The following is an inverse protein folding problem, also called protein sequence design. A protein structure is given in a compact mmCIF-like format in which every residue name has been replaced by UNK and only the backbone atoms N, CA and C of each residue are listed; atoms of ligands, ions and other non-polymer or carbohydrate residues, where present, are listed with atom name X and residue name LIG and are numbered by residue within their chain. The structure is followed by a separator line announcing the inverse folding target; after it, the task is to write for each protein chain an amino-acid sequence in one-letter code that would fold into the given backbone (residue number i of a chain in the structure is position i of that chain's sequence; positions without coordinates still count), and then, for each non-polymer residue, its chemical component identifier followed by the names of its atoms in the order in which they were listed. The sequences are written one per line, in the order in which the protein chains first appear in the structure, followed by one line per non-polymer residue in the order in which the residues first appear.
data_IF_809505122892
#
_entry.id   IF_809505122892
#
_cell.length_a   1.000
_cell.length_b   1.000
_cell.length_c   1.000
_cell.angle_alpha   90.00
_cell.angle_beta   90.00
_cell.angle_gamma   90.00
#
_symmetry.space_group_name_H-M   'P 1'
#
loop_
_entity.id
_entity.type
_entity.pdbx_description
1 polymer ?
#
# COMPACT_ATOMS: atom_id res chain seq x y z
N UNK A 1 3.83 16.06 1.83
CA UNK A 1 5.31 15.63 0.78
C UNK A 1 5.03 14.59 -0.34
N UNK A 2 5.05 13.92 -0.50
CA UNK A 2 4.90 12.90 -2.00
C UNK A 2 4.13 14.19 -2.71
N UNK A 3 2.66 14.52 -2.14
CA UNK A 3 1.74 15.09 -3.29
C UNK A 3 2.40 16.46 -3.73
N UNK A 4 3.07 17.12 -2.74
CA UNK A 4 4.28 18.15 -2.99
C UNK A 4 5.16 18.13 -4.41
N UNK A 5 5.79 17.07 -3.66
CA UNK A 5 7.66 16.55 -4.51
C UNK A 5 7.27 15.73 -6.23
N UNK A 6 6.19 15.20 -5.76
CA UNK A 6 5.99 14.35 -7.33
C UNK A 6 6.25 14.46 -8.17
N UNK A 7 7.35 13.69 -8.90
CA UNK A 7 6.95 14.43 -10.28
C UNK A 7 5.96 13.44 -11.52
N UNK A 8 5.81 13.77 -12.48
CA UNK A 8 5.72 12.83 -13.65
C UNK A 8 5.60 11.70 -13.50
N UNK A 9 7.14 11.44 -13.35
CA UNK A 9 7.61 10.03 -13.58
C UNK A 9 7.52 9.36 -12.02
N UNK A 10 7.17 9.95 -11.47
CA UNK A 10 7.03 9.23 -9.64
C UNK A 10 5.72 8.96 -10.11
N UNK A 11 4.43 9.80 -9.98
CA UNK A 11 2.83 9.24 -10.24
C UNK A 11 3.07 8.34 -11.40
N UNK A 12 3.70 8.08 -11.96
CA UNK A 12 3.46 6.89 -13.42
C UNK A 12 4.13 5.85 -12.79
N UNK A 13 4.72 5.87 -11.74
CA UNK A 13 5.69 4.72 -11.03
C UNK A 13 4.64 3.91 -9.69
N UNK A 14 3.71 5.21 -9.07
CA UNK A 14 2.73 4.57 -8.42
C UNK A 14 1.27 4.18 -9.11
N UNK A 15 1.17 4.40 -10.49
CA UNK A 15 0.28 4.04 -10.63
C UNK A 15 0.68 2.80 -11.40
N UNK A 16 1.76 2.34 -11.63
CA UNK A 16 2.41 0.83 -11.89
C UNK A 16 1.88 -0.06 -11.24
N UNK A 17 2.59 0.74 -9.73
CA UNK A 17 2.76 -0.50 -8.84
C UNK A 17 0.66 -1.11 -8.27
N UNK A 18 0.26 -0.04 -8.82
CA UNK A 18 -1.56 -0.36 -9.08
C UNK A 18 -1.83 -1.49 -9.94
N UNK A 19 -1.19 -1.19 -10.89
CA UNK A 19 -0.97 -1.74 -11.87
C UNK A 19 -0.97 -3.51 -11.72
N UNK A 20 0.30 -4.00 -11.27
CA UNK A 20 0.66 -4.61 -10.80
C UNK A 20 -0.17 -5.49 -9.46
N UNK A 21 -0.80 -4.73 -8.71
CA UNK A 21 -1.71 -4.79 -7.83
C UNK A 21 -3.01 -5.66 -8.58
N UNK A 22 -3.20 -4.94 -9.08
CA UNK A 22 -4.43 -5.70 -10.22
C UNK A 22 -4.14 -6.96 -10.87
N UNK A 23 -3.02 -6.71 -11.99
CA UNK A 23 -2.94 -8.36 -12.19
C UNK A 23 -2.53 -9.09 -11.54
N UNK A 24 -2.00 -9.22 -10.20
CA UNK A 24 -1.54 -10.25 -9.20
C UNK A 24 -3.28 -10.82 -8.54
N UNK A 25 -4.08 -9.81 -8.80
CA UNK A 25 -5.40 -9.96 -8.24
C UNK A 25 -6.29 -10.89 -9.08
N UNK A 26 -6.09 -10.49 -10.31
CA UNK A 26 -6.71 -11.63 -11.79
C UNK A 26 -6.33 -12.27 -11.73
N UNK A 27 -4.83 -12.44 -11.36
CA UNK A 27 -3.90 -14.08 -11.07
C UNK A 27 -4.37 -14.85 -9.86
N UNK A 28 -5.55 -14.74 -9.07
CA UNK A 28 -5.97 -14.74 -7.86
C UNK A 28 -4.83 -15.38 -6.99
N UNK A 29 -4.22 -14.31 -6.82
CA UNK A 29 -2.83 -14.31 -6.15
C UNK A 29 -3.16 -13.44 -4.96
N UNK A 30 -2.13 -12.89 -3.67
CA UNK A 30 -1.86 -12.18 -2.61
C UNK A 30 -1.60 -11.24 -3.56
N UNK A 31 -1.88 -9.82 -3.36
CA UNK A 31 -1.08 -8.63 -4.63
C UNK A 31 0.24 -8.03 -3.45
N UNK A 32 0.78 -9.21 -2.91
CA UNK A 32 1.94 -8.57 -1.87
C UNK A 32 3.35 -7.97 -2.70
N UNK A 33 3.58 -8.08 -3.95
CA UNK A 33 4.77 -7.38 -4.77
C UNK A 33 4.40 -5.99 -5.06
N UNK A 34 2.65 -5.80 -5.59
CA UNK A 34 2.05 -4.41 -5.94
C UNK A 34 2.37 -3.73 -4.98
N UNK A 35 1.69 -4.09 -3.62
CA UNK A 35 1.91 -3.50 -2.34
C UNK A 35 2.54 -3.26 -1.72
N UNK A 36 3.75 -4.22 -2.01
CA UNK A 36 5.16 -3.15 -1.47
C UNK A 36 5.99 -1.92 -2.63
N UNK A 37 5.37 -2.75 -3.51
CA UNK A 37 5.70 -1.53 -4.83
C UNK A 37 5.14 -0.24 -4.42
N UNK A 38 3.90 -0.12 -4.30
CA UNK A 38 2.94 1.29 -4.08
C UNK A 38 3.03 1.86 -2.92
N UNK A 39 3.66 1.27 -2.13
CA UNK A 39 4.70 2.10 -0.98
C UNK A 39 5.69 2.60 -0.90
N UNK A 40 6.55 1.66 -1.83
CA UNK A 40 7.88 2.17 -1.94
C UNK A 40 7.91 3.36 -2.63
N UNK A 41 7.28 3.64 -3.66
CA UNK A 41 7.03 4.57 -4.67
C UNK A 41 6.40 6.00 -4.23
N UNK A 42 5.69 5.50 -3.18
CA UNK A 42 4.79 6.74 -2.71
C UNK A 42 6.15 7.17 -1.96
N UNK A 43 6.76 6.47 -1.23
CA UNK A 43 7.95 6.85 0.30
C UNK A 43 8.86 7.60 -1.18
N UNK A 44 9.94 6.89 -2.21
CA UNK A 44 10.68 7.85 -3.23
C UNK A 44 10.27 8.58 -3.61
N UNK A 45 8.56 8.83 -3.75
CA UNK A 45 8.34 10.45 -4.23
C UNK A 45 8.46 11.22 -3.47
N UNK A 46 8.42 11.05 -2.07
CA UNK A 46 8.89 12.14 -0.87
C UNK A 46 9.93 12.80 -1.04
N UNK A 47 11.39 12.28 -1.65
CA UNK A 47 12.82 12.45 -1.50
C UNK A 47 13.72 12.39 -0.61
N UNK A 48 12.87 11.55 0.04
CA UNK A 48 13.19 11.36 1.76
C UNK A 48 13.78 9.69 1.93
N UNK A 49 15.10 10.08 1.61
CA UNK A 49 16.02 8.35 2.03
C UNK A 49 15.96 7.30 3.00
N UNK A 50 15.96 8.15 4.39
CA UNK A 50 15.35 7.65 5.27
C UNK A 50 14.13 6.79 5.41
N UNK A 51 13.00 7.98 5.22
CA UNK A 51 11.55 7.07 5.05
C UNK A 51 11.52 5.81 3.63
N UNK A 52 12.50 5.94 3.14
CA UNK A 52 12.51 4.76 1.91
C UNK A 52 12.71 4.01 2.41
N UNK A 53 14.14 3.74 3.14
CA UNK A 53 14.82 2.95 3.86
C UNK A 53 13.82 1.98 4.90
N UNK A 54 13.49 2.72 5.52
CA UNK A 54 12.24 2.29 6.87
C UNK A 54 10.81 1.43 5.77
N UNK A 55 10.40 2.32 4.99
CA UNK A 55 9.08 1.78 4.45
C UNK A 55 9.75 0.03 3.45
N UNK A 56 11.14 0.26 3.44
CA UNK A 56 11.52 -0.98 2.10
C UNK A 56 11.90 -2.49 3.33
N UNK A 57 11.94 -1.68 4.59
CA UNK A 57 12.31 -2.54 5.47
C UNK A 57 11.33 -3.51 6.15
N UNK A 58 10.35 -2.42 6.44
CA UNK A 58 8.82 -2.85 7.07
C UNK A 58 8.02 -3.67 6.18
N UNK A 59 8.30 -3.69 4.54
CA UNK A 59 7.56 -4.55 3.71
C UNK A 59 8.41 -5.81 3.28
N UNK A 60 9.92 -5.53 2.91
CA UNK A 60 10.53 -7.37 3.31
C UNK A 60 10.13 -8.14 4.48
N UNK A 61 9.81 -7.47 6.02
CA UNK A 61 9.59 -8.17 6.64
C UNK A 61 8.49 -9.32 6.42
N UNK A 62 7.57 -8.86 5.43
CA UNK A 62 6.51 -9.84 4.79
C UNK A 62 6.67 -10.67 4.25
N UNK A 63 7.74 -10.75 3.73
CA UNK A 63 8.18 -12.00 3.26
C UNK A 63 8.68 -12.79 4.15
N UNK A 64 9.03 -12.96 5.29
CA UNK A 64 9.19 -13.87 6.64
C UNK A 64 7.86 -15.13 6.65
N UNK A 65 8.65 -16.33 7.03
CA UNK A 65 7.75 -17.29 6.94
C UNK A 65 6.16 -17.08 8.11
N UNK A 66 6.72 -16.71 9.29
CA UNK A 66 5.94 -16.65 10.38
C UNK A 66 4.69 -15.27 9.35
N UNK A 67 5.40 -14.36 9.34
CA UNK A 67 4.55 -13.27 8.93
C UNK A 67 3.62 -13.97 7.44
N UNK A 68 3.92 -14.56 6.75
CA UNK A 68 3.43 -15.08 5.74
C UNK A 68 2.29 -16.25 6.07
N UNK A 69 2.29 -17.09 7.06
CA UNK A 69 1.07 -17.91 7.84
C UNK A 69 0.29 -16.89 8.58
N UNK A 70 0.62 -15.96 9.12
CA UNK A 70 -0.26 -15.07 9.79
C UNK A 70 -1.63 -14.41 8.67
N UNK A 71 -0.80 -13.80 7.78
CA UNK A 71 -1.29 -12.95 6.51
C UNK A 71 -2.17 -14.12 5.68
N UNK A 72 -1.79 -15.38 5.56
CA UNK A 72 -3.00 -16.76 4.84
C UNK A 72 -4.17 -16.67 5.68
N UNK A 73 -4.46 -16.49 7.02
CA UNK A 73 -5.31 -16.88 7.66
C UNK A 73 -6.36 -15.60 7.94
N UNK A 74 -5.88 -14.67 7.42
CA UNK A 74 -6.63 -12.75 7.66
C UNK A 74 -7.01 -12.53 6.25
N UNK A 75 -6.61 -12.98 5.18
CA UNK A 75 -6.36 -12.14 3.72
C UNK A 75 -7.56 -12.54 3.51
N UNK A 76 -8.41 -11.83 2.55
CA UNK A 76 -9.47 -12.29 1.37
C UNK A 76 -9.44 -11.58 0.23
N UNK A 77 -9.89 -11.60 -0.80
CA UNK A 77 -10.29 -10.88 -2.23
C UNK A 77 -10.62 -9.66 -1.89
N UNK A 78 -11.72 -9.76 -0.84
CA UNK A 78 -12.10 -9.00 -0.65
C UNK A 78 -11.81 -7.62 0.40
N UNK A 79 -10.58 -7.89 0.87
CA UNK A 79 -10.43 -6.87 1.44
C UNK A 79 -8.81 -6.63 1.01
N UNK A 80 -8.37 -6.89 -0.08
CA UNK A 80 -7.42 -6.73 -1.02
C UNK A 80 -7.99 -5.58 -2.29
N UNK A 81 -8.97 -5.65 -2.46
CA UNK A 81 -10.14 -5.24 -3.26
C UNK A 81 -10.37 -3.48 -2.30
N UNK A 82 -10.58 -3.87 -1.41
CA UNK A 82 -10.78 -2.20 -0.17
C UNK A 82 -9.37 -1.89 -0.10
N UNK A 83 -8.21 -2.72 -0.07
CA UNK A 83 -7.20 -2.07 -0.20
C UNK A 83 -6.52 -0.97 -1.20
N UNK A 84 -6.89 -2.02 -2.46
CA UNK A 84 -6.65 -1.21 -4.04
C UNK A 84 -7.52 0.04 -4.40
N UNK A 85 -8.81 0.28 -3.40
CA UNK A 85 -9.56 1.55 -3.45
C UNK A 85 -9.19 2.51 -3.11
N UNK A 86 -8.13 2.02 -1.96
CA UNK A 86 -7.99 3.15 -0.66
C UNK A 86 -6.47 3.77 -0.96
N UNK A 87 -5.86 2.80 -1.76
CA UNK A 87 -4.34 2.79 -2.80
C UNK A 87 -5.09 3.66 -4.26
N UNK A 88 -6.18 4.03 -5.08
CA UNK A 88 -6.26 4.61 -5.73
C UNK A 88 -6.97 6.40 -5.46
N UNK A 89 -7.30 6.31 -4.30
CA UNK A 89 -7.36 7.88 -3.83
C UNK A 89 -6.57 8.85 -3.45
N UNK A 90 -5.35 7.82 -2.59
CA UNK A 90 -4.06 8.20 -2.30
C UNK A 90 -3.33 8.69 -3.47
N UNK A 91 -3.51 7.82 -5.00
CA UNK A 91 -2.90 8.39 -6.11
C UNK A 91 -3.61 9.43 -6.80
N UNK A 92 -4.52 9.34 -6.84
CA UNK A 92 -5.53 10.58 -7.39
C UNK A 92 -5.23 11.54 -6.44
N UNK A 93 -4.98 12.50 -5.39
CA UNK A 93 -4.28 13.29 -4.71
C UNK A 93 -3.15 13.21 -5.03
N UNK A 94 -1.89 12.97 -4.54
CA UNK A 94 -0.97 12.61 -4.88
C UNK A 94 -0.62 13.24 -6.66
N UNK A 95 -1.56 12.97 -7.17
CA UNK A 95 -1.46 13.36 -9.02
C UNK A 95 -1.89 14.82 -9.24
N UNK A 96 -2.77 15.18 -8.66
CA UNK A 96 -3.68 16.68 -8.38
C UNK A 96 -2.64 17.44 -7.16
N UNK A 97 -1.60 16.94 -6.87
CA UNK A 97 -0.97 17.56 -5.74
C UNK A 97 -1.35 18.33 -4.73
N UNK A 98 -2.50 18.01 -4.27
CA UNK A 98 -2.89 17.57 -2.60
C UNK A 98 -2.69 17.27 -1.78
N UNK A 99 -0.99 18.26 -1.23
CA UNK A 99 -0.77 16.84 -0.04
C UNK A 99 -1.86 16.66 1.54
N UNK A 100 -2.79 18.06 1.77
CA UNK A 100 -3.63 17.50 2.65
C UNK A 100 -4.23 16.27 2.14
N UNK A 101 -5.09 16.35 1.06
CA UNK A 101 -5.74 14.64 1.03
C UNK A 101 -5.09 13.59 1.10
N UNK A 102 -3.47 13.83 0.52
CA UNK A 102 -2.91 12.51 0.39
C UNK A 102 -2.88 12.26 1.80
N UNK A 103 -2.34 13.35 2.60
CA UNK A 103 -2.26 12.57 4.02
C UNK A 103 -3.19 12.32 4.44
N UNK A 104 -4.48 12.46 4.13
CA UNK A 104 -5.50 11.86 4.97
C UNK A 104 -6.08 10.77 4.43
N UNK A 105 -6.07 10.45 2.86
CA UNK A 105 -6.13 9.57 2.40
C UNK A 105 -5.18 8.11 3.01
N UNK A 106 -3.70 8.72 3.04
CA UNK A 106 -3.03 7.62 3.43
C UNK A 106 -3.56 7.21 5.05
N UNK A 107 -3.24 8.31 5.59
CA UNK A 107 -3.95 8.16 6.97
C UNK A 107 -5.49 7.34 7.22
N UNK A 108 -6.37 7.65 6.62
CA UNK A 108 -7.30 6.59 6.42
C UNK A 108 -6.99 5.15 6.79
N UNK A 109 -6.06 4.89 4.93
CA UNK A 109 -5.91 3.88 4.50
C UNK A 109 -5.40 2.86 5.69
N UNK A 110 -4.18 3.51 6.33
CA UNK A 110 -3.36 2.66 7.07
C UNK A 110 -4.23 2.57 8.19
N UNK A 111 -5.12 3.01 8.82
CA UNK A 111 -6.55 3.17 9.72
C UNK A 111 -7.36 1.74 9.55
N UNK A 112 -7.57 2.25 8.53
CA UNK A 112 -8.54 0.62 7.63
C UNK A 112 -7.65 -0.44 7.87
N UNK A 113 -6.72 -0.68 7.34
CA UNK A 113 -5.54 -1.96 7.35
C UNK A 113 -5.70 -2.25 8.27
N UNK A 114 -4.82 -1.08 9.75
CA UNK A 114 -5.06 -1.91 11.25
C UNK A 114 -6.27 -2.76 11.46
N UNK A 115 -7.62 -2.07 11.37
CA UNK A 115 -8.76 -2.47 11.65
C UNK A 115 -9.01 -4.41 11.25
N UNK A 116 -9.02 -4.09 9.77
CA UNK A 116 -9.15 -5.53 9.36
C UNK A 116 -8.18 -6.44 9.83
N UNK A 117 -6.85 -6.53 10.13
CA UNK A 117 -6.43 -6.85 10.54
C UNK A 117 -6.56 -7.29 11.85
N UNK A 118 -6.99 -6.39 13.03
CA UNK A 118 -7.26 -6.72 14.48
C UNK A 118 -8.52 -7.41 14.25
N UNK A 119 -9.44 -7.21 13.37
CA UNK A 119 -10.58 -7.84 13.05
C UNK A 119 -10.19 -9.40 13.12
N UNK A 120 -9.47 -9.37 11.63
CA UNK A 120 -9.47 -11.43 11.88
C UNK A 120 -8.34 -11.71 12.63
N UNK A 121 -7.60 -11.22 13.71
CA UNK A 121 -6.90 -11.51 14.67
C UNK A 121 -7.85 -11.95 15.50
N UNK A 122 -8.48 -11.16 16.12
CA UNK A 122 -10.00 -10.93 17.09
C UNK A 122 -10.79 -12.61 16.63
N UNK A 123 -10.94 -12.69 15.44
CA UNK A 123 -11.93 -13.77 14.90
C UNK A 123 -10.62 -15.42 15.05
N UNK A 124 -10.25 -15.49 15.51
CA UNK A 124 -9.43 -16.18 15.37
C UNK A 124 -8.71 -16.55 17.12
N UNK A 125 -8.84 -16.07 17.78
CA UNK A 125 -8.49 -15.62 19.20
C UNK A 125 -10.19 -15.24 19.82
#
# INVERSE_FOLDING_TARGET
MAAKSAKKSQINAIEEALEQMQRELEEEKQPLEGDRMFHLRVAEATGNGALVAVVKMLWDERTGPLYKQLEHHYDSPALWTSAMAEHRVVLKAIAVHDAAGARAAMQRHLNQAYKRFNKGWNTLH
#
